data_IF_087720934570
#
_entry.id   IF_087720934570
#
_cell.length_a   1.000
_cell.length_b   1.000
_cell.length_c   1.000
_cell.angle_alpha   90.00
_cell.angle_beta   90.00
_cell.angle_gamma   90.00
#
_symmetry.space_group_name_H-M   'P 1'
#
loop_
_entity.id
_entity.type
_entity.pdbx_description
1 polymer ?
#
# COMPACT_ATOMS: atom_id res chain seq x y z
N UNK A 1 12.87 -37.11 9.42
CA UNK A 1 13.70 -36.49 8.66
C UNK A 1 13.21 -36.54 7.29
N UNK A 2 12.35 -35.45 6.57
CA UNK A 2 11.98 -35.29 5.65
C UNK A 2 11.56 -33.57 5.59
N UNK A 3 12.68 -32.72 4.97
CA UNK A 3 12.44 -31.63 4.18
C UNK A 3 12.03 -31.73 3.29
N UNK A 4 10.63 -31.48 3.53
CA UNK A 4 9.48 -31.47 2.26
C UNK A 4 10.06 -29.95 1.36
N UNK A 5 10.75 -30.14 0.64
CA UNK A 5 11.34 -29.17 -0.28
C UNK A 5 9.32 -28.41 -0.86
N UNK A 6 9.04 -27.73 0.02
CA UNK A 6 7.93 -26.80 -0.14
C UNK A 6 8.32 -25.94 -0.93
N UNK A 7 8.84 -25.82 -2.63
CA UNK A 7 8.94 -25.23 -3.33
C UNK A 7 8.14 -23.91 -3.61
N UNK A 8 8.96 -23.03 -3.13
CA UNK A 8 8.27 -21.29 -2.94
C UNK A 8 8.39 -20.94 -4.36
N UNK A 9 7.08 -20.28 -4.83
CA UNK A 9 7.44 -20.36 -6.23
C UNK A 9 8.39 -18.50 -5.83
N UNK A 10 8.44 -18.22 -7.11
CA UNK A 10 9.48 -16.66 -7.04
C UNK A 10 7.76 -15.80 -7.23
N UNK A 11 8.95 -14.52 -6.54
CA UNK A 11 7.87 -13.72 -6.56
C UNK A 11 7.22 -13.29 -7.71
N UNK A 12 5.66 -12.61 -8.40
CA UNK A 12 5.53 -12.07 -9.26
C UNK A 12 4.62 -11.28 -9.07
N UNK A 13 4.84 -9.62 -9.42
CA UNK A 13 4.10 -8.79 -9.10
C UNK A 13 2.74 -8.45 -10.14
N UNK A 14 3.04 -9.61 -10.99
CA UNK A 14 1.75 -9.83 -12.52
C UNK A 14 0.68 -10.56 -11.82
N UNK A 15 0.98 -11.53 -10.81
CA UNK A 15 0.03 -12.73 -10.64
C UNK A 15 -0.38 -12.52 -9.49
N UNK A 16 0.04 -12.26 -8.08
CA UNK A 16 0.03 -12.15 -6.91
C UNK A 16 0.71 -10.78 -6.35
N UNK A 17 -0.04 -10.05 -5.01
CA UNK A 17 0.14 -9.10 -4.53
C UNK A 17 1.21 -9.80 -3.41
N UNK A 18 2.21 -8.65 -2.83
CA UNK A 18 2.88 -8.49 -2.39
C UNK A 18 2.66 -9.38 -0.61
N UNK A 19 1.65 -9.01 -0.35
CA UNK A 19 1.00 -9.29 0.96
C UNK A 19 1.05 -10.91 0.94
N UNK A 20 0.34 -11.06 -0.11
CA UNK A 20 -0.29 -12.47 -0.09
C UNK A 20 1.18 -13.55 -0.09
N UNK A 21 2.05 -12.97 -1.02
CA UNK A 21 3.59 -13.67 -0.81
C UNK A 21 4.06 -13.53 0.26
N UNK A 22 3.92 -12.59 1.06
CA UNK A 22 4.71 -12.82 2.32
C UNK A 22 3.67 -14.13 3.24
N UNK A 23 2.16 -13.47 3.54
CA UNK A 23 1.66 -14.15 3.73
C UNK A 23 1.96 -15.98 4.07
N UNK A 24 1.82 -16.33 2.56
CA UNK A 24 2.47 -17.58 2.09
C UNK A 24 4.01 -18.23 2.99
N UNK A 25 4.73 -17.24 2.78
CA UNK A 25 6.36 -17.48 3.26
C UNK A 25 6.18 -17.21 4.71
N UNK A 26 5.45 -16.43 5.45
CA UNK A 26 5.26 -16.59 7.07
C UNK A 26 4.90 -18.09 7.66
N UNK A 27 3.75 -18.54 6.52
CA UNK A 27 3.62 -20.51 6.64
C UNK A 27 4.71 -21.18 6.01
N UNK A 28 5.40 -20.90 5.50
CA UNK A 28 6.78 -21.73 4.87
C UNK A 28 7.92 -21.52 6.06
N UNK A 29 7.75 -20.61 6.66
CA UNK A 29 8.76 -20.17 7.71
C UNK A 29 8.50 -21.12 8.96
N UNK A 30 6.73 -21.23 9.49
CA UNK A 30 6.26 -21.51 10.22
C UNK A 30 6.55 -23.23 10.35
N UNK A 31 5.92 -23.47 9.20
CA UNK A 31 6.23 -25.50 9.05
C UNK A 31 7.77 -26.60 8.82
N UNK A 32 8.32 -25.19 8.64
CA UNK A 32 9.62 -25.90 8.46
C UNK A 32 10.59 -25.52 9.71
N UNK A 33 9.97 -24.80 10.55
CA UNK A 33 10.65 -24.69 11.93
C UNK A 33 12.23 -23.59 11.80
N UNK A 34 11.60 -22.93 10.78
CA UNK A 34 13.14 -21.86 10.62
C UNK A 34 13.27 -21.14 11.23
N UNK A 35 14.54 -20.84 12.24
CA UNK A 35 14.86 -19.79 13.14
C UNK A 35 14.90 -18.71 12.03
N UNK A 36 14.65 -17.46 12.83
CA UNK A 36 14.84 -15.91 13.10
C UNK A 36 15.48 -15.51 12.20
N UNK A 37 16.97 -15.78 12.62
CA UNK A 37 18.75 -15.62 12.12
C UNK A 37 18.34 -15.80 10.41
N UNK A 38 17.95 -17.16 10.36
CA UNK A 38 17.71 -17.52 9.15
C UNK A 38 16.56 -16.83 8.05
N UNK A 39 15.92 -16.25 8.77
CA UNK A 39 14.31 -15.66 8.21
C UNK A 39 14.33 -14.91 6.88
N UNK A 40 15.70 -13.64 7.10
CA UNK A 40 16.51 -13.06 5.51
C UNK A 40 16.78 -13.75 5.00
N UNK A 41 17.83 -14.42 5.24
CA UNK A 41 18.37 -15.25 4.30
C UNK A 41 17.49 -16.40 2.71
N UNK A 42 16.72 -17.16 3.61
CA UNK A 42 15.95 -17.62 2.92
C UNK A 42 14.80 -16.65 2.35
N UNK A 43 14.37 -15.53 2.64
CA UNK A 43 13.44 -14.58 1.96
C UNK A 43 14.25 -14.27 0.36
N UNK A 44 15.55 -13.91 0.74
CA UNK A 44 16.23 -13.43 -0.18
C UNK A 44 16.76 -14.81 -1.78
N UNK A 45 16.87 -15.58 -1.37
CA UNK A 45 17.00 -16.69 -1.83
C UNK A 45 15.28 -17.11 -2.54
N UNK A 46 14.22 -17.00 -2.26
CA UNK A 46 12.82 -17.28 -2.92
C UNK A 46 12.27 -16.15 -3.56
N UNK A 47 12.82 -14.86 -3.31
CA UNK A 47 12.31 -13.57 -4.17
C UNK A 47 12.39 -13.57 -5.48
N UNK A 48 13.60 -13.86 -5.78
CA UNK A 48 14.25 -14.67 -6.95
C UNK A 48 14.91 -13.28 -7.32
N UNK A 49 15.55 -13.23 -8.47
CA UNK A 49 16.69 -12.06 -9.14
C UNK A 49 16.13 -10.75 -9.54
N UNK A 50 14.87 -10.62 -9.71
CA UNK A 50 14.57 -9.57 -10.40
C UNK A 50 13.87 -8.92 -9.04
N UNK A 51 13.49 -9.35 -8.28
CA UNK A 51 12.87 -9.14 -6.92
C UNK A 51 14.26 -7.97 -5.89
N UNK A 52 15.31 -9.30 -5.96
CA UNK A 52 15.92 -8.91 -5.58
C UNK A 52 17.07 -7.65 -5.68
N UNK A 53 17.06 -7.55 -6.73
CA UNK A 53 17.81 -6.68 -8.40
C UNK A 53 17.30 -5.41 -7.96
N UNK A 54 16.01 -4.85 -7.72
CA UNK A 54 14.44 -4.11 -7.19
C UNK A 54 15.11 -3.72 -5.47
N UNK A 55 15.06 -4.49 -4.57
CA UNK A 55 15.73 -4.54 -3.20
C UNK A 55 17.12 -4.27 -2.71
N UNK A 56 17.49 -4.29 -3.33
CA UNK A 56 19.62 -3.94 -3.94
C UNK A 56 19.58 -2.23 -3.83
N UNK A 57 18.99 -2.28 -4.92
CA UNK A 57 18.38 -0.57 -5.57
C UNK A 57 17.92 0.00 -4.20
N UNK A 58 16.94 -0.37 -4.05
CA UNK A 58 16.38 0.53 -2.51
C UNK A 58 17.06 0.59 -1.60
N UNK A 59 18.03 -0.83 -0.84
CA UNK A 59 18.46 -0.83 0.04
C UNK A 59 20.11 0.12 -0.16
N UNK A 60 20.49 0.71 -1.22
CA UNK A 60 21.64 1.05 -1.29
C UNK A 60 21.83 1.98 -0.51
N UNK A 61 23.22 2.69 0.23
CA UNK A 61 24.76 1.91 -0.21
C UNK A 61 24.45 0.78 0.53
N UNK A 62 23.40 -0.06 1.82
CA UNK A 62 23.59 -0.60 2.11
C UNK A 62 23.10 -2.30 1.74
N UNK A 63 23.81 -3.15 2.24
CA UNK A 63 23.29 -4.47 1.88
C UNK A 63 22.41 -5.10 2.26
N UNK A 64 20.96 -5.96 1.20
CA UNK A 64 20.21 -6.47 1.92
C UNK A 64 19.95 -7.46 3.03
N UNK A 65 21.15 -8.11 3.02
CA UNK A 65 21.19 -9.19 3.75
C UNK A 65 21.64 -8.48 5.35
N UNK A 66 21.87 -7.37 5.55
CA UNK A 66 22.10 -6.45 6.82
C UNK A 66 20.85 -5.83 7.51
N UNK A 67 19.67 -5.76 6.64
CA UNK A 67 18.42 -5.11 7.15
C UNK A 67 17.58 -6.31 7.43
N UNK A 68 16.70 -6.21 8.83
CA UNK A 68 16.15 -6.74 9.29
C UNK A 68 14.60 -6.87 8.47
N UNK A 69 13.77 -8.49 8.35
CA UNK A 69 12.74 -8.81 7.80
C UNK A 69 11.86 -7.73 7.58
N UNK A 70 11.37 -6.95 8.95
CA UNK A 70 9.97 -5.90 8.63
C UNK A 70 11.04 -4.99 7.51
N UNK A 71 12.11 -4.39 8.05
CA UNK A 71 12.23 -3.13 6.98
C UNK A 71 12.21 -4.01 5.87
N UNK A 72 12.67 -4.84 5.18
CA UNK A 72 12.91 -5.52 4.07
C UNK A 72 11.27 -5.89 3.21
N UNK A 73 10.81 -6.38 4.00
CA UNK A 73 9.03 -6.54 3.72
C UNK A 73 8.20 -5.19 3.74
N UNK A 74 9.04 -4.20 4.50
CA UNK A 74 8.20 -3.00 4.27
C UNK A 74 8.40 -1.82 2.86
N UNK A 75 9.82 -2.42 2.67
CA UNK A 75 10.52 -1.48 1.68
C UNK A 75 9.63 -2.07 0.18
N UNK A 76 9.69 -3.26 -0.04
CA UNK A 76 9.45 -3.86 -1.18
C UNK A 76 7.60 -3.85 -0.85
N UNK A 77 6.79 -3.82 0.31
CA UNK A 77 5.58 -3.08 0.04
C UNK A 77 5.15 -1.90 -0.40
N UNK A 78 5.97 -0.92 -0.17
CA UNK A 78 5.44 0.08 0.12
C UNK A 78 6.40 0.54 -1.88
N UNK A 79 7.04 -0.09 -2.29
CA UNK A 79 7.73 0.08 -3.63
C UNK A 79 6.37 -1.03 -4.74
N UNK A 80 5.82 -2.19 -4.33
CA UNK A 80 5.33 -2.79 -4.81
C UNK A 80 3.18 -2.35 -4.89
N UNK A 81 3.20 -2.00 -3.50
CA UNK A 81 1.93 -1.59 -3.18
C UNK A 81 2.16 -0.08 -2.54
N UNK A 82 2.99 1.46 -3.07
CA UNK A 82 2.77 2.55 -2.52
C UNK A 82 1.67 2.68 -1.71
N UNK A 83 2.14 3.24 -0.73
CA UNK A 83 0.61 3.22 0.26
C UNK A 83 0.07 4.08 -0.38
N UNK A 84 -1.27 3.83 -0.66
CA UNK A 84 -2.28 4.88 -1.03
C UNK A 84 -2.20 6.24 -0.08
N UNK A 85 -1.78 7.15 -0.55
CA UNK A 85 -1.93 8.62 -0.28
C UNK A 85 -4.02 8.11 -0.36
N UNK A 86 -4.51 8.48 0.18
CA UNK A 86 -5.98 7.70 0.58
C UNK A 86 -6.26 8.69 -0.72
N UNK A 87 -6.34 8.67 -1.66
CA UNK A 87 -7.01 8.64 -2.78
C UNK A 87 -8.37 8.58 -2.87
N UNK A 88 -9.65 8.78 -2.39
CA UNK A 88 -11.07 8.14 -2.14
C UNK A 88 -11.11 8.38 -3.90
N UNK A 89 -11.29 7.50 -4.42
CA UNK A 89 -12.07 7.08 -5.91
C UNK A 89 -13.45 7.05 -6.21
N UNK A 90 -13.96 8.59 -5.83
CA UNK A 90 -15.34 8.54 -6.02
C UNK A 90 -16.13 7.95 -7.16
N UNK A 91 -16.99 6.87 -6.63
CA UNK A 91 -17.48 6.56 -8.16
C UNK A 91 -19.15 5.95 -7.30
N UNK A 92 -19.61 8.03 -8.03
CA UNK A 92 -21.04 8.01 -7.54
C UNK A 92 -22.31 7.36 -8.76
N UNK A 93 -22.75 6.59 -7.89
CA UNK A 93 -23.81 5.48 -8.57
C UNK A 93 -24.73 6.98 -9.18
N UNK A 94 -25.01 7.80 -9.56
CA UNK A 94 -25.74 8.83 -9.86
C UNK A 94 -25.63 9.08 -11.53
N UNK A 95 -25.81 8.50 -12.79
CA UNK A 95 -25.83 8.63 -13.85
C UNK A 95 -25.09 9.24 -14.69
N UNK A 96 -23.40 10.16 -13.99
CA UNK A 96 -22.78 11.03 -14.83
C UNK A 96 -21.40 10.36 -14.25
N UNK A 97 -20.48 9.62 -15.06
CA UNK A 97 -19.52 9.58 -14.94
C UNK A 97 -18.61 10.94 -14.74
N UNK A 98 -18.41 11.27 -13.45
CA UNK A 98 -17.44 12.74 -13.61
C UNK A 98 -15.68 12.30 -13.85
N UNK A 99 -15.83 11.02 -14.15
CA UNK A 99 -14.07 10.81 -14.84
C UNK A 99 -13.93 11.06 -15.61
N UNK A 100 -14.75 11.78 -16.94
CA UNK A 100 -14.68 12.43 -17.92
C UNK A 100 -14.04 14.33 -17.90
N UNK A 101 -14.26 14.62 -16.78
CA UNK A 101 -14.11 16.24 -16.18
C UNK A 101 -13.51 16.62 -15.25
N UNK A 102 -12.57 16.80 -14.92
CA UNK A 102 -11.55 17.26 -13.54
C UNK A 102 -12.68 18.79 -13.26
N UNK A 103 -12.71 19.63 -14.05
CA UNK A 103 -13.27 20.80 -13.90
C UNK A 103 -15.18 20.23 -13.03
N UNK A 104 -15.65 19.78 -13.40
CA UNK A 104 -16.76 19.28 -12.37
C UNK A 104 -16.55 18.60 -11.58
N UNK A 105 -15.74 17.85 -11.08
CA UNK A 105 -15.09 17.28 -9.91
C UNK A 105 -14.54 18.14 -8.74
N UNK A 106 -13.87 19.47 -9.51
CA UNK A 106 -12.84 20.54 -8.71
C UNK A 106 -14.46 21.49 -8.38
N UNK A 107 -15.25 21.63 -9.14
CA UNK A 107 -16.15 22.82 -8.53
C UNK A 107 -17.16 21.74 -7.35
N UNK A 108 -17.54 20.52 -7.40
CA UNK A 108 -18.23 20.32 -6.44
C UNK A 108 -17.34 19.92 -5.28
N UNK A 109 -16.39 19.41 -5.07
CA UNK A 109 -15.19 19.23 -3.94
C UNK A 109 -14.73 20.88 -3.45
N UNK A 110 -15.12 22.05 -4.29
CA UNK A 110 -14.96 23.45 -3.60
C UNK A 110 -16.21 23.49 -2.91
N UNK A 111 -17.33 23.17 -3.12
CA UNK A 111 -18.24 22.99 -2.06
C UNK A 111 -18.18 22.04 -1.01
N UNK A 112 -17.87 20.63 -1.03
CA UNK A 112 -18.31 19.65 -0.16
C UNK A 112 -16.72 20.09 1.04
N UNK A 113 -15.69 20.21 0.84
CA UNK A 113 -14.13 20.74 1.50
C UNK A 113 -14.20 21.61 2.40
N UNK A 114 -15.25 22.74 2.09
CA UNK A 114 -15.00 24.35 3.11
C UNK A 114 -15.15 23.40 4.45
N UNK A 115 -14.25 24.45 5.42
CA UNK A 115 -14.28 23.48 7.06
C UNK A 115 -13.73 22.44 7.21
N UNK A 116 -12.80 22.29 6.31
CA UNK A 116 -11.42 20.94 6.54
C UNK A 116 -10.50 21.24 6.18
N UNK A 117 -9.64 21.71 7.27
CA UNK A 117 -8.34 22.18 7.85
C UNK A 117 -7.37 21.29 7.19
N UNK A 118 -6.26 21.49 6.46
CA UNK A 118 -5.59 20.74 5.53
C UNK A 118 -6.14 20.28 4.58
N UNK A 119 -6.99 19.90 3.94
CA UNK A 119 -7.85 19.09 3.06
C UNK A 119 -7.88 20.08 1.65
N UNK A 120 -6.85 19.58 0.81
CA UNK A 120 -7.53 19.77 -0.75
C UNK A 120 -7.63 19.41 -1.60
N UNK A 121 -8.73 19.52 -2.90
CA UNK A 121 -8.78 18.99 -3.96
C UNK A 121 -7.57 19.53 -5.12
N UNK A 122 -7.54 18.34 -5.33
CA UNK A 122 -6.17 18.46 -7.04
C UNK A 122 -6.87 17.50 -7.99
N UNK A 123 -7.40 18.15 -9.36
CA UNK A 123 -7.84 17.32 -10.06
C UNK A 123 -8.93 16.43 -9.56
N UNK A 124 -9.06 15.14 -9.80
CA UNK A 124 -9.49 14.06 -9.26
C UNK A 124 -9.53 13.06 -7.63
N UNK A 125 -8.32 14.11 -7.30
CA UNK A 125 -7.78 13.44 -5.97
C UNK A 125 -8.12 14.74 -4.75
N UNK A 126 -8.48 14.13 -3.48
CA UNK A 126 -8.46 14.73 -2.35
C UNK A 126 -7.15 14.45 -1.27
N UNK A 127 -6.45 15.55 -1.36
CA UNK A 127 -5.28 15.17 -0.87
C UNK A 127 -5.53 15.63 0.66
N UNK A 128 -5.24 15.01 1.95
CA UNK A 128 -5.43 15.17 3.12
C UNK A 128 -3.85 15.06 4.10
N UNK A 129 -3.80 16.30 4.45
CA UNK A 129 -2.28 16.34 5.07
C UNK A 129 -2.24 16.68 6.73
N UNK A 130 -1.13 16.51 7.22
CA UNK A 130 -0.96 16.09 8.47
C UNK A 130 0.33 15.86 9.18
N UNK A 131 0.80 16.67 10.53
CA UNK A 131 2.12 16.32 10.77
C UNK A 131 2.38 14.38 11.03
N UNK A 132 1.02 14.14 12.06
CA UNK A 132 0.90 13.01 12.59
C UNK A 132 -0.26 12.14 12.68
N UNK A 133 0.08 10.78 12.32
CA UNK A 133 -0.99 10.23 11.88
C UNK A 133 -2.38 10.01 12.64
N UNK A 134 -2.54 10.34 13.70
CA UNK A 134 -3.41 10.67 14.82
C UNK A 134 -4.63 11.61 14.05
N UNK A 135 -3.98 12.77 13.83
CA UNK A 135 -4.47 13.90 13.18
C UNK A 135 -4.76 13.65 12.11
N UNK A 136 -4.07 12.83 11.07
CA UNK A 136 -4.37 12.59 9.83
C UNK A 136 -5.61 11.46 9.94
N UNK A 137 -5.99 10.65 10.90
CA UNK A 137 -6.77 9.42 10.73
C UNK A 137 -8.29 10.74 11.54
N UNK A 138 -8.28 11.47 12.27
CA UNK A 138 -9.46 12.48 12.18
C UNK A 138 -9.57 13.49 11.33
N UNK A 139 -8.84 13.94 11.01
CA UNK A 139 -9.05 14.29 9.24
C UNK A 139 -9.88 13.74 8.48
N UNK A 140 -9.28 12.50 8.21
CA UNK A 140 -9.83 11.52 7.42
C UNK A 140 -11.51 11.76 7.66
N UNK A 141 -11.46 10.78 8.94
CA UNK A 141 -13.16 10.70 9.35
C UNK A 141 -13.79 11.66 9.17
N UNK A 142 -13.83 13.15 9.31
CA UNK A 142 -14.03 14.30 8.83
C UNK A 142 -14.55 14.42 8.10
N UNK A 143 -13.56 14.39 6.72
CA UNK A 143 -13.66 14.21 5.29
C UNK A 143 -14.53 13.23 4.53
N UNK A 144 -14.64 11.44 5.22
CA UNK A 144 -15.04 11.11 5.23
C UNK A 144 -16.97 11.06 5.28
N UNK A 145 -17.34 11.97 6.49
CA UNK A 145 -18.15 12.03 7.62
C UNK A 145 -19.04 13.63 6.83
N UNK A 146 -18.30 14.46 5.98
CA UNK A 146 -18.49 15.70 4.70
C UNK A 146 -19.06 15.01 3.69
N UNK A 147 -18.17 14.10 3.34
CA UNK A 147 -18.70 13.42 1.70
C UNK A 147 -19.63 12.14 2.19
N UNK A 148 -20.49 11.81 3.05
CA UNK A 148 -21.27 11.15 3.56
C UNK A 148 -22.76 12.06 3.45
N UNK A 149 -22.98 12.75 4.05
CA UNK A 149 -23.53 14.14 4.50
C UNK A 149 -24.26 14.60 2.83
N UNK A 150 -23.24 14.61 1.71
CA UNK A 150 -23.30 15.00 0.43
C UNK A 150 -23.59 13.96 -0.56
N UNK A 151 -23.51 12.76 -0.06
CA UNK A 151 -24.15 11.21 -0.49
C UNK A 151 -23.55 11.10 -1.40
N UNK A 152 -21.72 11.03 -1.33
CA UNK A 152 -20.86 10.70 -1.42
C UNK A 152 -20.61 9.59 -0.64
N UNK A 153 -20.56 8.25 -1.41
CA UNK A 153 -19.88 6.70 -0.74
C UNK A 153 -18.84 6.74 -1.70
N UNK A 154 -17.59 6.22 -0.74
CA UNK A 154 -16.85 5.29 -1.03
C UNK A 154 -16.52 3.99 -0.79
N UNK A 155 -17.02 3.31 -1.91
CA UNK A 155 -16.78 1.40 -1.63
C UNK A 155 -15.25 1.15 -1.77
#
# INVERSE_FOLDING_TARGET
MAFAFAHMEVFDESVKPWTTYIERFEHFVKANSIAADKKVPVLLRVIGGKTYGLLRSLVAPDKPGEKSFKHITDTLQQHFSPKPLIIANFVFTGGISWRATPAIFQRAMDHVLPGLSNVHCYLDDILVTRQTEAEHLENLDAVLGHLKQFGLHVE
#
